data_IF_179323310275
#
_entry.id   IF_179323310275
#
_cell.length_a   1.000
_cell.length_b   1.000
_cell.length_c   1.000
_cell.angle_alpha   90.00
_cell.angle_beta   90.00
_cell.angle_gamma   90.00
#
_symmetry.space_group_name_H-M   'P 1'
#
loop_
_entity.id
_entity.type
_entity.pdbx_description
1 polymer ?
#
# COMPACT_ATOMS: atom_id res chain seq x y z
N UNK A 1 -8.27 -21.84 -10.70
CA UNK A 1 -7.07 -22.00 -9.65
C UNK A 1 -5.70 -21.26 -10.08
N UNK A 2 -5.28 -20.01 -9.43
CA UNK A 2 -4.36 -19.58 -9.43
C UNK A 2 -3.17 -19.64 -9.34
N UNK A 3 -2.15 -20.53 -9.86
CA UNK A 3 -0.45 -20.58 -9.37
C UNK A 3 -0.02 -19.25 -8.83
N UNK A 4 0.67 -19.37 -7.31
CA UNK A 4 1.27 -18.78 -6.77
C UNK A 4 2.51 -19.20 -6.18
N UNK A 5 3.19 -18.03 -5.35
CA UNK A 5 4.47 -18.70 -4.51
C UNK A 5 3.75 -18.41 -3.21
N UNK A 6 4.17 -18.77 -2.07
CA UNK A 6 3.65 -18.60 -0.38
C UNK A 6 5.59 -18.77 -0.13
N UNK A 7 5.24 -17.31 0.85
CA UNK A 7 6.35 -16.97 1.66
C UNK A 7 6.00 -17.72 2.87
N UNK A 8 6.43 -18.33 4.01
CA UNK A 8 6.28 -18.12 5.45
C UNK A 8 7.94 -18.31 6.22
N UNK A 9 8.45 -16.86 6.92
CA UNK A 9 9.25 -16.86 7.23
C UNK A 9 10.84 -16.80 6.37
N UNK A 10 11.54 -17.64 6.00
CA UNK A 10 12.86 -17.68 5.23
C UNK A 10 12.56 -18.78 4.33
N UNK A 11 11.24 -19.38 4.15
CA UNK A 11 10.99 -20.66 3.67
C UNK A 11 10.02 -20.18 2.26
N UNK A 12 10.32 -20.74 0.58
CA UNK A 12 8.88 -20.57 -0.26
C UNK A 12 8.65 -21.94 -0.51
N UNK A 13 7.49 -21.70 -0.78
CA UNK A 13 6.54 -22.95 -1.18
C UNK A 13 5.47 -22.64 -2.13
N UNK A 14 5.23 -23.38 -3.24
CA UNK A 14 4.22 -23.67 -4.06
C UNK A 14 2.91 -23.66 -3.54
N UNK A 15 1.96 -22.39 -4.12
CA UNK A 15 0.38 -22.23 -3.23
C UNK A 15 -0.76 -22.20 -4.72
N UNK A 16 -1.68 -21.81 -4.28
CA UNK A 16 -2.46 -21.81 -5.02
C UNK A 16 -3.77 -21.25 -4.88
N UNK A 17 -4.09 -20.13 -5.34
CA UNK A 17 -5.16 -19.40 -5.20
C UNK A 17 -6.34 -19.69 -5.55
N UNK A 18 -7.32 -20.21 -4.83
CA UNK A 18 -8.58 -21.20 -5.01
C UNK A 18 -9.53 -20.35 -4.89
N UNK A 19 -9.62 -19.01 -4.42
CA UNK A 19 -10.69 -17.73 -4.55
C UNK A 19 -10.06 -16.66 -4.11
N UNK A 20 -10.09 -15.03 -4.63
CA UNK A 20 -9.38 -14.04 -4.09
C UNK A 20 -10.67 -12.84 -4.20
N UNK A 21 -10.47 -12.39 -3.37
CA UNK A 21 -11.40 -11.12 -3.14
C UNK A 21 -10.83 -9.72 -2.81
N UNK A 22 -11.52 -8.83 -2.66
CA UNK A 22 -11.03 -7.17 -2.29
C UNK A 22 -9.95 -6.99 -1.37
N UNK A 23 -10.07 -7.90 -0.09
CA UNK A 23 -9.72 -8.08 1.39
C UNK A 23 -9.42 -9.42 1.44
N UNK A 24 -9.46 -10.24 0.95
CA UNK A 24 -8.80 -11.72 1.37
C UNK A 24 -8.86 -12.91 0.15
N UNK A 25 -8.44 -14.04 0.50
CA UNK A 25 -7.93 -14.95 -0.40
C UNK A 25 -8.01 -16.31 0.31
N UNK A 26 -8.49 -17.40 -0.93
CA UNK A 26 -8.50 -18.74 0.04
C UNK A 26 -7.29 -19.79 -1.05
N UNK A 27 -6.14 -20.14 -0.12
CA UNK A 27 -5.29 -20.54 -0.84
C UNK A 27 -5.04 -22.31 -0.46
N UNK A 28 -4.96 -22.90 -1.47
CA UNK A 28 -4.08 -24.23 -1.18
C UNK A 28 -2.53 -24.50 -0.93
N UNK A 29 -2.28 -24.50 -0.09
CA UNK A 29 -0.84 -24.55 0.57
C UNK A 29 -0.09 -26.19 1.24
N UNK A 30 0.72 -26.76 0.85
CA UNK A 30 1.02 -28.07 1.06
C UNK A 30 1.67 -27.72 2.51
N UNK A 31 2.03 -26.71 2.87
CA UNK A 31 2.70 -26.37 3.66
C UNK A 31 2.45 -25.79 4.90
N UNK A 32 2.72 -26.10 6.62
CA UNK A 32 2.32 -25.90 7.67
C UNK A 32 2.61 -24.22 7.83
N UNK A 33 1.49 -23.49 7.75
CA UNK A 33 0.93 -21.92 8.42
C UNK A 33 0.89 -21.93 9.47
N UNK A 34 0.82 -21.51 10.56
CA UNK A 34 0.21 -21.11 11.71
C UNK A 34 -0.59 -19.70 11.30
N UNK A 35 -1.86 -20.47 11.88
CA UNK A 35 -3.02 -19.58 12.26
C UNK A 35 -2.03 -18.50 12.99
N UNK A 36 -2.63 -16.84 12.89
CA UNK A 36 -2.44 -15.85 12.70
C UNK A 36 -0.75 -15.36 12.49
N UNK A 37 -0.34 -16.07 11.65
CA UNK A 37 0.58 -15.69 11.00
C UNK A 37 0.53 -14.88 9.79
N UNK A 38 1.69 -13.87 9.38
CA UNK A 38 1.98 -13.46 8.25
C UNK A 38 2.63 -14.07 7.58
N UNK A 39 2.29 -14.20 6.22
CA UNK A 39 2.76 -14.95 4.78
C UNK A 39 2.68 -13.83 3.63
N UNK A 40 4.03 -13.90 2.82
CA UNK A 40 3.90 -13.28 1.72
C UNK A 40 3.84 -14.67 0.52
N UNK A 41 2.86 -13.92 -0.59
CA UNK A 41 2.33 -14.43 -1.82
C UNK A 41 2.76 -13.82 -2.87
N UNK A 42 3.40 -14.60 -3.74
CA UNK A 42 3.59 -13.75 -4.87
C UNK A 42 2.87 -14.63 -6.04
N UNK A 43 2.38 -13.70 -7.20
CA UNK A 43 1.87 -13.78 -7.97
C UNK A 43 2.19 -12.83 -9.23
N UNK A 44 3.38 -13.53 -9.99
CA UNK A 44 4.35 -12.52 -11.08
C UNK A 44 5.12 -11.69 -10.50
N UNK A 45 4.48 -10.35 -10.46
CA UNK A 45 5.22 -9.58 -9.90
C UNK A 45 4.18 -8.31 -8.94
N UNK A 46 2.85 -9.32 -8.74
CA UNK A 46 2.44 -8.21 -7.55
C UNK A 46 2.80 -9.80 -6.71
N UNK A 47 3.23 -8.95 -5.49
CA UNK A 47 3.49 -9.20 -4.33
C UNK A 47 2.42 -9.09 -2.93
N UNK A 48 1.97 -9.68 -2.08
CA UNK A 48 0.41 -9.75 -1.40
C UNK A 48 1.16 -10.03 -0.12
N UNK A 49 0.70 -9.19 1.02
CA UNK A 49 1.37 -9.57 2.07
C UNK A 49 -0.59 -9.75 3.04
N UNK A 50 -0.24 -10.73 3.63
CA UNK A 50 -2.00 -11.04 4.18
C UNK A 50 -1.60 -12.39 5.89
N UNK A 51 -2.05 -12.07 6.77
CA UNK A 51 -2.78 -12.80 7.65
C UNK A 51 -3.22 -13.93 7.59
N UNK A 52 -2.97 -15.19 8.05
CA UNK A 52 -3.56 -16.39 7.92
C UNK A 52 -4.74 -16.20 9.46
N UNK A 53 -5.98 -16.15 8.76
CA UNK A 53 -7.26 -16.05 9.52
C UNK A 53 -7.56 -17.42 9.98
N UNK A 54 -7.97 -18.65 8.82
CA UNK A 54 -8.36 -20.29 9.68
C UNK A 54 -7.18 -20.84 8.93
N UNK A 55 -7.55 -22.05 8.97
CA UNK A 55 -7.26 -23.17 8.23
C UNK A 55 -7.78 -24.42 8.80
N UNK A 56 -8.16 -25.24 7.21
CA UNK A 56 -8.53 -26.57 7.35
C UNK A 56 -7.54 -27.50 6.49
N UNK A 57 -6.72 -28.35 7.24
CA UNK A 57 -5.85 -28.99 6.37
C UNK A 57 -4.81 -28.80 5.29
N UNK A 58 -5.09 -28.65 3.76
CA UNK A 58 -4.60 -27.87 3.16
C UNK A 58 -4.90 -26.17 2.57
N UNK A 59 -5.87 -25.90 3.25
CA UNK A 59 -6.56 -25.30 2.89
C UNK A 59 -6.48 -23.81 3.89
N UNK A 60 -5.99 -22.44 3.92
CA UNK A 60 -5.50 -21.45 4.56
C UNK A 60 -6.62 -20.68 4.01
N UNK A 61 -7.16 -19.86 5.00
CA UNK A 61 -7.84 -18.74 4.67
C UNK A 61 -6.76 -17.36 5.02
N UNK A 62 -6.95 -16.28 3.82
CA UNK A 62 -5.55 -15.30 4.35
C UNK A 62 -6.64 -13.94 4.06
N UNK A 63 -6.27 -12.81 4.76
CA UNK A 63 -6.97 -11.80 5.01
C UNK A 63 -6.06 -10.82 4.94
N UNK A 64 -5.92 -9.84 3.71
CA UNK A 64 -4.87 -8.93 3.17
C UNK A 64 -4.99 -7.83 4.20
N UNK A 65 -3.79 -7.30 4.11
CA UNK A 65 -3.33 -5.92 4.83
C UNK A 65 -4.19 -5.02 3.83
N UNK A 66 -3.60 -4.71 2.99
CA UNK A 66 -4.48 -3.90 1.48
C UNK A 66 -5.52 -4.39 0.80
N UNK A 67 -5.88 -3.54 0.28
CA UNK A 67 -6.93 -3.60 -0.87
C UNK A 67 -6.56 -4.31 -2.12
N UNK A 68 -6.62 -5.68 -2.35
CA UNK A 68 -6.23 -6.51 -3.78
C UNK A 68 -6.40 -5.86 -5.42
N UNK A 69 -5.80 -5.57 -5.60
CA UNK A 69 -6.24 -5.03 -7.18
C UNK A 69 -6.83 -6.92 -8.25
N UNK A 70 -7.76 -7.14 -7.88
CA UNK A 70 -7.93 -8.55 -8.12
C UNK A 70 -7.99 -8.97 -9.60
N UNK A 71 -8.58 -7.86 -10.57
CA UNK A 71 -8.51 -8.15 -12.05
C UNK A 71 -7.14 -7.81 -12.34
N UNK A 72 -5.99 -7.66 -11.79
CA UNK A 72 -4.95 -7.57 -12.06
C UNK A 72 -4.24 -8.73 -11.92
N UNK A 73 -4.62 -9.60 -10.85
CA UNK A 73 -3.74 -10.83 -10.57
C UNK A 73 -4.77 -11.85 -10.97
N UNK A 74 -5.90 -11.60 -11.77
CA UNK A 74 -6.81 -12.64 -12.66
C UNK A 74 -5.65 -12.68 -14.43
N UNK A 75 -5.78 -11.33 -14.17
CA UNK A 75 -5.51 -11.61 -16.03
C UNK A 75 -3.79 -11.33 -16.33
N UNK A 76 -3.35 -11.98 -15.44
CA UNK A 76 -1.73 -12.18 -15.53
C UNK A 76 -1.28 -13.89 -16.45
N UNK A 77 -2.69 -14.46 -16.09
CA UNK A 77 -2.41 -16.25 -16.65
C UNK A 77 -2.68 -15.66 -18.56
N UNK A 78 -3.39 -14.13 -19.21
CA UNK A 78 -3.24 -14.23 -20.34
C UNK A 78 -1.86 -13.82 -21.31
N UNK A 79 -1.18 -13.48 -20.08
CA UNK A 79 0.18 -12.67 -20.81
C UNK A 79 1.69 -13.83 -20.77
N UNK A 80 1.42 -14.98 -19.82
CA UNK A 80 3.18 -15.42 -19.92
C UNK A 80 2.64 -16.58 -20.55
N UNK A 81 1.39 -16.97 -21.20
CA UNK A 81 1.36 -18.03 -22.19
C UNK A 81 1.43 -17.76 -22.92
N UNK A 82 1.62 -16.75 -23.52
CA UNK A 82 2.40 -16.11 -24.97
C UNK A 82 3.45 -15.78 -25.26
N UNK A 83 4.68 -15.78 -23.60
CA UNK A 83 5.38 -15.35 -23.85
C UNK A 83 6.73 -17.12 -23.92
N UNK A 84 6.10 -18.06 -23.86
CA UNK A 84 6.75 -19.28 -23.59
C UNK A 84 6.83 -19.90 -25.00
N UNK A 85 6.02 -19.46 -26.01
CA UNK A 85 6.50 -19.97 -27.66
C UNK A 85 7.58 -19.40 -28.34
N UNK A 86 7.71 -18.10 -27.47
CA UNK A 86 9.08 -17.24 -28.27
C UNK A 86 10.57 -17.33 -27.53
N UNK A 87 10.38 -17.83 -26.81
CA UNK A 87 11.94 -17.84 -26.17
C UNK A 87 12.66 -19.31 -26.48
N UNK A 88 13.15 -19.65 -27.36
CA UNK A 88 14.09 -20.43 -27.93
C UNK A 88 15.40 -20.11 -28.01
N UNK A 89 15.53 -18.65 -28.06
CA UNK A 89 16.82 -18.13 -28.62
C UNK A 89 17.43 -17.13 -27.52
N UNK A 90 18.47 -17.10 -27.07
CA UNK A 90 19.15 -15.94 -26.34
C UNK A 90 18.41 -14.84 -25.25
N UNK A 91 19.02 -15.40 -24.44
CA UNK A 91 19.04 -14.61 -22.81
C UNK A 91 19.30 -13.13 -23.30
N UNK A 92 18.42 -12.01 -23.26
CA UNK A 92 18.80 -10.92 -22.88
C UNK A 92 18.61 -10.32 -21.57
N UNK A 93 20.05 -9.66 -20.77
CA UNK A 93 20.18 -8.54 -19.77
C UNK A 93 19.20 -7.86 -19.55
N UNK A 94 18.56 -8.39 -17.97
CA UNK A 94 17.66 -8.64 -17.09
C UNK A 94 17.97 -6.72 -16.62
N UNK A 95 18.20 -5.95 -16.69
CA UNK A 95 18.64 -4.47 -16.73
C UNK A 95 17.63 -3.17 -17.23
N UNK A 96 16.68 -3.13 -17.29
CA UNK A 96 15.81 -2.19 -17.93
C UNK A 96 14.33 -2.56 -18.59
N UNK A 97 13.54 -1.57 -17.54
CA UNK A 97 11.86 -2.06 -17.67
C UNK A 97 11.53 -2.95 -16.81
N UNK A 98 10.22 -2.98 -15.70
CA UNK A 98 9.01 -1.74 -15.77
C UNK A 98 8.97 -1.12 -14.44
N UNK A 99 9.56 -0.78 -13.42
CA UNK A 99 8.41 -0.17 -12.23
C UNK A 99 8.15 1.36 -12.66
N UNK A 100 6.62 0.80 -13.14
CA UNK A 100 5.41 2.27 -13.48
C UNK A 100 5.08 1.88 -12.61
N UNK A 101 3.83 0.77 -12.44
CA UNK A 101 2.66 0.55 -11.49
C UNK A 101 2.85 0.86 -10.21
N UNK A 102 3.97 0.81 -9.00
CA UNK A 102 4.16 1.29 -7.58
C UNK A 102 4.30 2.40 -7.63
N UNK A 103 4.28 3.60 -8.46
CA UNK A 103 4.20 5.22 -8.56
C UNK A 103 3.41 5.49 -7.86
N UNK A 104 2.45 5.15 -7.89
CA UNK A 104 0.75 6.13 -8.07
C UNK A 104 0.54 6.13 -6.77
N UNK A 105 0.61 5.02 -6.10
CA UNK A 105 0.14 4.90 -4.58
C UNK A 105 1.33 5.50 -3.57
N UNK A 106 2.40 5.86 -3.74
CA UNK A 106 3.47 6.41 -3.06
C UNK A 106 3.14 8.08 -3.18
N UNK A 107 2.95 8.74 -4.33
CA UNK A 107 2.51 10.00 -4.88
C UNK A 107 1.25 10.27 -4.13
N UNK A 108 0.59 9.41 -3.91
CA UNK A 108 -1.22 9.98 -3.12
C UNK A 108 -0.89 9.86 -1.79
N UNK A 109 -0.04 8.50 -1.51
CA UNK A 109 0.50 9.04 0.27
C UNK A 109 1.03 10.63 0.71
N UNK A 110 1.81 10.68 -0.27
CA UNK A 110 2.59 12.18 0.22
C UNK A 110 2.08 13.01 -0.07
N UNK A 111 1.62 13.20 -0.90
CA UNK A 111 0.11 14.30 -1.30
C UNK A 111 -1.08 14.75 -0.12
N UNK A 112 -0.78 13.56 0.89
CA UNK A 112 -2.29 13.67 1.82
C UNK A 112 -1.21 13.90 2.63
N UNK A 113 -0.14 13.77 3.05
CA UNK A 113 0.81 14.13 4.29
C UNK A 113 1.01 16.07 4.12
N UNK A 114 1.52 15.79 2.99
CA UNK A 114 1.58 18.07 2.54
C UNK A 114 0.66 18.24 2.76
N UNK A 115 -0.62 18.21 2.54
CA UNK A 115 -1.91 18.72 2.70
C UNK A 115 -2.09 18.64 4.39
N UNK A 116 -1.74 17.68 5.12
CA UNK A 116 -2.23 17.53 6.42
C UNK A 116 -0.96 18.74 7.29
N UNK A 117 0.22 19.01 6.91
CA UNK A 117 1.32 19.35 7.77
C UNK A 117 0.74 21.22 6.84
N UNK A 118 0.33 21.25 5.58
CA UNK A 118 -0.07 22.89 5.34
C UNK A 118 -1.20 23.18 6.36
N UNK A 119 -2.18 22.37 6.28
CA UNK A 119 -3.50 22.66 7.13
C UNK A 119 -3.03 23.13 8.41
N UNK A 120 -2.53 22.23 9.03
CA UNK A 120 -1.92 22.32 10.56
C UNK A 120 -0.87 24.06 10.47
N UNK A 121 0.39 23.78 9.27
CA UNK A 121 0.87 25.35 9.94
C UNK A 121 -0.41 26.58 9.21
N UNK A 122 -0.71 26.75 8.51
CA UNK A 122 -1.91 27.88 8.31
C UNK A 122 -2.73 27.90 9.67
N UNK A 123 -3.12 26.70 10.20
CA UNK A 123 -3.72 27.37 11.57
C UNK A 123 -3.28 27.64 12.65
N UNK A 124 -1.99 27.37 12.83
CA UNK A 124 -0.90 28.57 13.80
C UNK A 124 -0.86 29.41 13.56
N UNK A 125 -0.38 29.69 12.21
CA UNK A 125 -0.54 31.18 11.98
C UNK A 125 -1.12 31.94 11.95
N UNK A 126 -2.68 31.41 11.90
CA UNK A 126 -3.80 32.68 11.99
C UNK A 126 -3.94 32.28 13.36
N UNK A 127 -3.65 31.44 14.32
CA UNK A 127 -3.97 31.61 15.76
C UNK A 127 -3.04 32.47 16.30
N UNK A 128 -1.53 32.45 15.67
CA UNK A 128 -0.39 33.52 16.15
C UNK A 128 -1.14 35.03 15.85
N UNK A 129 -1.35 35.33 14.71
CA UNK A 129 -2.12 36.40 14.21
C UNK A 129 -2.97 37.17 15.22
N UNK A 130 -3.98 36.47 14.60
CA UNK A 130 -4.69 36.59 15.90
C UNK A 130 -4.42 37.02 17.55
N UNK A 131 -3.74 36.42 17.90
CA UNK A 131 -2.94 36.93 19.23
C UNK A 131 -2.30 38.12 19.26
N UNK A 132 -1.76 38.15 18.22
CA UNK A 132 -0.50 39.36 18.10
C UNK A 132 -1.63 40.72 17.81
N UNK A 133 -2.70 40.44 16.96
CA UNK A 133 -3.50 41.75 16.87
C UNK A 133 -4.37 41.85 18.48
N UNK A 134 -4.52 41.06 18.89
CA UNK A 134 -5.28 41.18 20.50
C UNK A 134 -4.53 41.87 21.18
N UNK A 135 -2.95 41.65 21.37
CA UNK A 135 -2.09 41.84 22.29
C UNK A 135 -1.49 43.50 21.90
N UNK A 136 -1.52 44.09 20.90
CA UNK A 136 -1.31 45.03 20.04
C UNK A 136 -2.32 45.90 20.28
N UNK A 137 -3.65 45.93 20.07
CA UNK A 137 -5.17 46.35 20.04
C UNK A 137 -4.72 47.50 21.55
N UNK A 138 -4.59 46.61 22.38
CA UNK A 138 -5.13 47.01 24.17
C UNK A 138 -4.03 48.17 24.07
N UNK A 139 -2.42 48.22 23.76
CA UNK A 139 -2.08 49.11 24.12
C UNK A 139 -1.45 50.39 23.03
N UNK A 140 -2.35 50.16 21.63
CA UNK A 140 -2.51 51.10 20.84
C UNK A 140 -3.76 51.84 20.82
N UNK A 141 -4.53 51.20 21.58
CA UNK A 141 -5.76 52.50 22.36
C UNK A 141 -5.59 52.83 23.62
N UNK A 142 -4.34 52.75 24.15
CA UNK A 142 -4.27 53.10 25.73
C UNK A 142 -3.14 54.38 24.87
N UNK A 143 -2.70 54.37 24.24
CA UNK A 143 -2.02 55.60 23.38
C UNK A 143 -2.44 56.42 22.86
N UNK A 144 -3.84 55.61 22.18
CA UNK A 144 -4.39 56.84 21.45
C UNK A 144 -5.21 57.38 22.43
N UNK A 145 -5.90 57.08 23.08
CA UNK A 145 -6.19 57.51 24.38
C UNK A 145 -5.57 58.90 25.00
N UNK A 146 -4.25 58.32 25.05
CA UNK A 146 -3.64 59.21 25.69
C UNK A 146 -2.74 60.57 24.71
N UNK A 147 -3.04 60.47 23.71
CA UNK A 147 -2.35 61.38 22.73
C UNK A 147 -3.70 61.96 21.74
N UNK A 148 -5.47 61.82 22.50
CA UNK A 148 -6.20 62.69 22.57
C UNK A 148 -6.32 62.13 21.23
N UNK A 149 -7.17 61.05 20.86
CA UNK A 149 -8.45 60.79 20.12
C UNK A 149 -9.76 61.80 20.31
#
# INVERSE_FOLDING_TARGET
MIPARLRNGASWADACILNISSRGLLVHSPRGVPQGGIVELRRGEHVIVAQVVWRDGTRVGLRADDRLPVDEIISLDGAAALQLTAAGAGQPERRKKQRAATMDSRLRGRAMEFVSVGVIAASLAITIWSMVEQALARPMSAVAAALGG
#
